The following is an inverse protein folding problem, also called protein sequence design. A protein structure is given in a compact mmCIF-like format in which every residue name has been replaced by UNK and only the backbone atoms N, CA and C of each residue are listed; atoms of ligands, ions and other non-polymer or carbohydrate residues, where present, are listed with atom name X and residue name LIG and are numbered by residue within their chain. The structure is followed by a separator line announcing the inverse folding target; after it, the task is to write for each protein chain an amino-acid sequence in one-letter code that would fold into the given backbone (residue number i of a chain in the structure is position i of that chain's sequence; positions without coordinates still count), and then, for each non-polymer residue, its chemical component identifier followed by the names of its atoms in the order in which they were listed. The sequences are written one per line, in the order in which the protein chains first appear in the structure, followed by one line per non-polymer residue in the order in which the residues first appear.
data_IF_726135795358
#
_entry.id   IF_726135795358
#
_cell.length_a   1.000
_cell.length_b   1.000
_cell.length_c   1.000
_cell.angle_alpha   90.00
_cell.angle_beta   90.00
_cell.angle_gamma   90.00
#
_symmetry.space_group_name_H-M   'P 1'
#
loop_
_entity.id
_entity.type
_entity.pdbx_description
1 polymer ?
#
# COMPACT_ATOMS: atom_id res chain seq x y z
N UNK A 1 -44.63 -46.32 -1.59
CA UNK A 1 -44.64 -45.14 -2.01
C UNK A 1 -43.83 -44.83 -3.21
N UNK A 2 -43.66 -43.22 -3.83
CA UNK A 2 -43.91 -43.83 -5.43
C UNK A 2 -42.81 -43.34 -5.30
N UNK A 3 -42.32 -44.57 -6.84
CA UNK A 3 -40.86 -45.03 -7.52
C UNK A 3 -40.59 -43.98 -8.66
N UNK A 4 -41.70 -43.13 -8.79
CA UNK A 4 -40.82 -41.57 -9.77
C UNK A 4 -40.33 -40.43 -9.06
N UNK A 5 -40.66 -40.37 -7.32
CA UNK A 5 -39.74 -39.68 -6.88
C UNK A 5 -38.39 -39.95 -6.66
N UNK A 6 -37.74 -41.59 -6.38
CA UNK A 6 -36.53 -41.71 -6.81
C UNK A 6 -35.55 -41.47 -7.30
N UNK A 7 -36.21 -41.04 -8.57
CA UNK A 7 -35.01 -40.97 -9.80
C UNK A 7 -35.22 -39.00 -9.54
N UNK A 8 -35.80 -38.56 -9.18
CA UNK A 8 -35.84 -37.22 -9.23
C UNK A 8 -35.15 -36.27 -7.56
N UNK A 9 -35.37 -37.27 -7.03
CA UNK A 9 -34.27 -36.77 -5.42
C UNK A 9 -32.82 -36.91 -6.05
N UNK A 10 -31.85 -37.71 -6.35
CA UNK A 10 -30.65 -37.72 -7.45
C UNK A 10 -30.93 -36.65 -7.83
N UNK A 11 -31.17 -36.04 -8.93
CA UNK A 11 -31.37 -34.94 -9.55
C UNK A 11 -30.92 -33.71 -8.93
N UNK A 12 -32.45 -33.85 -7.81
CA UNK A 12 -32.76 -32.17 -6.66
C UNK A 12 -31.10 -32.20 -6.06
N UNK A 13 -30.55 -33.52 -5.54
CA UNK A 13 -29.66 -33.15 -4.91
C UNK A 13 -28.35 -32.82 -5.11
N UNK A 14 -28.18 -33.39 -6.72
CA UNK A 14 -26.91 -32.51 -7.17
C UNK A 14 -27.14 -31.27 -7.64
N UNK A 15 -28.10 -31.18 -8.39
CA UNK A 15 -28.42 -29.59 -8.34
C UNK A 15 -28.55 -28.38 -7.29
N UNK A 16 -28.48 -29.13 -5.93
CA UNK A 16 -28.67 -28.04 -5.02
C UNK A 16 -27.45 -28.38 -4.34
N UNK A 17 -26.39 -29.06 -4.49
CA UNK A 17 -25.04 -29.28 -4.42
C UNK A 17 -24.01 -28.36 -5.07
N UNK A 18 -24.99 -28.09 -6.46
CA UNK A 18 -23.81 -27.54 -7.27
C UNK A 18 -24.12 -25.70 -6.96
N UNK A 19 -25.61 -25.66 -6.83
CA UNK A 19 -25.99 -24.28 -6.24
C UNK A 19 -25.15 -23.81 -5.14
N UNK A 20 -24.73 -24.78 -3.83
CA UNK A 20 -24.31 -24.80 -2.58
C UNK A 20 -22.78 -24.53 -3.04
N UNK A 21 -22.26 -24.58 -3.74
CA UNK A 21 -20.66 -24.65 -3.87
C UNK A 21 -20.28 -23.63 -4.76
N UNK A 22 -21.41 -23.15 -5.90
CA UNK A 22 -21.46 -21.72 -6.37
C UNK A 22 -21.52 -20.57 -5.39
N UNK A 23 -22.99 -20.91 -4.40
CA UNK A 23 -22.41 -19.43 -3.56
C UNK A 23 -21.32 -19.63 -2.43
N UNK A 24 -21.02 -20.86 -2.10
CA UNK A 24 -19.46 -20.70 -1.25
C UNK A 24 -18.18 -20.46 -2.27
N UNK A 25 -18.20 -20.35 -3.56
CA UNK A 25 -17.30 -19.44 -3.54
C UNK A 25 -17.03 -17.68 -3.95
N UNK A 26 -18.51 -18.06 -4.11
CA UNK A 26 -18.48 -15.94 -4.85
C UNK A 26 -18.49 -16.01 -3.39
N UNK A 27 -19.23 -16.29 -1.29
CA UNK A 27 -18.70 -15.84 -0.51
C UNK A 27 -17.15 -15.42 -0.41
N UNK A 28 -16.46 -16.89 -0.62
CA UNK A 28 -15.21 -16.64 -0.25
C UNK A 28 -14.07 -15.62 -1.51
N UNK A 29 -14.59 -15.58 -2.83
CA UNK A 29 -14.34 -14.44 -3.54
C UNK A 29 -14.58 -13.31 -2.78
N UNK A 30 -15.89 -12.77 -1.94
CA UNK A 30 -16.19 -11.83 -1.76
C UNK A 30 -15.40 -11.43 -0.50
N UNK A 31 -15.12 -12.18 0.19
CA UNK A 31 -14.66 -12.13 1.77
C UNK A 31 -12.77 -11.89 1.31
N UNK A 32 -12.12 -12.07 0.66
CA UNK A 32 -11.08 -12.08 -0.40
C UNK A 32 -10.63 -11.02 -0.81
N UNK A 33 -11.83 -10.49 -1.69
CA UNK A 33 -11.72 -8.95 -2.16
C UNK A 33 -11.81 -7.59 -0.71
N UNK A 34 -12.83 -7.84 0.16
CA UNK A 34 -12.91 -7.13 1.14
C UNK A 34 -11.54 -7.00 2.05
N UNK A 35 -11.29 -8.36 2.26
CA UNK A 35 -9.74 -8.47 3.17
C UNK A 35 -8.46 -7.53 2.40
N UNK A 36 -8.50 -7.70 0.62
CA UNK A 36 -7.43 -6.72 0.34
C UNK A 36 -7.63 -5.34 -0.17
N UNK A 37 -9.07 -5.18 0.31
CA UNK A 37 -9.55 -3.89 0.05
C UNK A 37 -9.09 -3.18 1.05
N UNK A 38 -8.92 -3.72 2.29
CA UNK A 38 -8.36 -3.58 3.25
C UNK A 38 -7.01 -2.68 3.52
N UNK A 39 -6.63 -4.16 3.08
CA UNK A 39 -5.15 -3.67 2.96
C UNK A 39 -4.64 -2.64 2.47
N UNK A 40 -5.26 -2.49 1.02
CA UNK A 40 -5.03 -1.21 0.54
C UNK A 40 -5.38 0.03 1.12
N UNK A 41 -6.43 0.15 1.80
CA UNK A 41 -7.03 1.84 2.43
C UNK A 41 -5.98 1.36 3.47
N UNK A 42 -5.47 0.32 3.98
CA UNK A 42 -4.53 0.51 5.22
C UNK A 42 -3.19 1.42 4.53
N UNK A 43 -2.61 0.65 3.25
CA UNK A 43 -1.52 1.05 2.58
C UNK A 43 -1.60 2.96 2.30
N UNK A 44 -3.05 3.01 1.40
CA UNK A 44 -3.25 4.46 1.46
C UNK A 44 -3.19 5.17 2.44
N UNK A 45 -3.88 5.03 3.65
CA UNK A 45 -3.58 5.71 4.88
C UNK A 45 -2.31 5.86 5.86
N UNK A 46 -1.44 4.98 5.37
CA UNK A 46 -0.10 5.26 5.67
C UNK A 46 0.70 6.06 5.20
N UNK A 47 0.55 6.19 3.68
CA UNK A 47 1.24 6.82 2.77
C UNK A 47 0.51 8.29 2.95
N UNK A 48 -0.65 8.87 3.65
CA UNK A 48 -1.37 9.85 3.84
C UNK A 48 -0.85 10.59 5.05
N UNK A 49 -0.46 9.39 6.18
CA UNK A 49 0.61 9.85 7.30
C UNK A 49 2.11 10.33 6.84
N UNK A 50 2.44 9.96 6.46
CA UNK A 50 3.67 10.03 5.69
C UNK A 50 3.50 11.07 5.01
N UNK A 51 2.94 11.65 4.14
CA UNK A 51 2.46 13.05 3.16
C UNK A 51 2.29 14.49 4.49
N UNK A 52 1.63 13.92 5.42
CA UNK A 52 1.25 15.15 7.00
C UNK A 52 2.51 15.10 7.37
N UNK A 53 3.14 14.07 7.61
CA UNK A 53 4.20 14.16 8.71
C UNK A 53 6.01 14.62 8.04
N UNK A 54 5.63 14.99 6.56
CA UNK A 54 6.63 15.48 5.42
C UNK A 54 6.49 16.97 5.99
N UNK A 55 5.13 17.53 5.63
CA UNK A 55 4.96 18.86 5.29
C UNK A 55 4.91 19.74 6.79
N UNK A 56 5.31 19.23 7.98
CA UNK A 56 5.49 19.37 9.23
C UNK A 56 7.09 20.06 9.65
N UNK A 57 7.85 19.24 8.60
CA UNK A 57 9.22 19.66 8.42
C UNK A 57 9.76 21.21 7.99
N UNK A 58 9.82 22.36 8.75
CA UNK A 58 10.68 23.26 7.51
C UNK A 58 11.76 24.07 7.78
N UNK A 59 12.40 25.32 7.48
CA UNK A 59 13.44 25.44 7.78
C UNK A 59 13.19 26.59 9.38
N UNK A 60 11.97 26.94 9.76
CA UNK A 60 11.95 27.50 10.98
C UNK A 60 12.28 26.88 11.93
N UNK A 61 12.44 25.66 12.09
CA UNK A 61 12.43 24.24 12.82
C UNK A 61 13.82 24.71 13.84
N UNK A 62 13.86 24.20 14.93
CA UNK A 62 15.44 24.05 15.68
C UNK A 62 15.77 22.76 15.84
N UNK A 63 16.88 22.79 16.16
CA UNK A 63 17.80 20.85 15.59
C UNK A 63 17.25 20.23 16.35
N UNK A 64 16.52 20.44 17.59
CA UNK A 64 16.13 19.19 18.32
C UNK A 64 14.23 18.57 18.29
N UNK A 65 14.27 19.81 17.56
CA UNK A 65 12.64 19.41 16.70
C UNK A 65 12.66 19.32 15.73
N UNK A 66 13.53 19.32 14.72
CA UNK A 66 13.98 18.70 13.36
C UNK A 66 14.09 17.34 13.61
N UNK A 67 15.16 16.82 14.25
CA UNK A 67 15.66 15.54 14.47
C UNK A 67 14.16 15.01 14.62
N UNK A 68 13.35 15.22 16.03
CA UNK A 68 12.48 14.36 16.32
C UNK A 68 11.08 14.28 14.93
N UNK A 69 11.03 15.13 14.22
CA UNK A 69 9.76 15.30 13.23
C UNK A 69 10.89 14.22 11.75
N UNK A 70 12.38 14.36 11.72
CA UNK A 70 13.03 13.37 10.81
C UNK A 70 13.06 12.08 11.41
N UNK A 71 13.11 11.85 12.23
CA UNK A 71 12.73 10.62 13.06
C UNK A 71 11.22 9.92 12.58
N UNK A 72 9.89 10.89 12.88
CA UNK A 72 8.58 10.47 12.39
C UNK A 72 8.66 10.53 10.99
N UNK A 73 9.51 11.01 10.60
CA UNK A 73 8.88 10.68 8.93
C UNK A 73 9.51 9.70 8.31
N UNK A 74 10.95 9.21 9.07
CA UNK A 74 11.63 7.53 9.12
C UNK A 74 10.64 6.56 9.40
N UNK A 75 9.63 6.67 10.60
CA UNK A 75 8.65 6.10 11.50
C UNK A 75 7.75 5.31 10.71
N UNK A 76 7.56 6.43 9.53
CA UNK A 76 5.96 6.75 8.78
C UNK A 76 6.38 5.98 7.19
N UNK A 77 7.64 6.24 6.88
CA UNK A 77 8.10 5.38 5.88
C UNK A 77 8.41 3.58 6.25
N UNK A 78 8.69 3.35 7.41
CA UNK A 78 8.62 2.17 7.42
C UNK A 78 7.35 1.60 7.89
N UNK A 79 6.62 2.25 8.24
CA UNK A 79 4.96 1.51 8.19
C UNK A 79 4.10 1.55 6.40
N UNK A 80 5.23 2.57 5.96
CA UNK A 80 4.34 1.99 4.11
C UNK A 80 5.26 1.13 3.69
N UNK A 81 6.37 0.33 4.06
CA UNK A 81 6.83 -0.33 3.79
C UNK A 81 6.36 -2.01 4.29
N UNK A 82 5.87 -1.82 5.58
CA UNK A 82 5.25 -3.04 6.53
C UNK A 82 3.94 -2.94 5.64
N UNK A 83 2.85 -2.14 5.20
CA UNK A 83 1.78 -2.04 4.74
C UNK A 83 1.84 -2.63 3.46
N UNK A 84 2.82 -2.43 2.34
CA UNK A 84 2.74 -2.91 0.98
C UNK A 84 3.36 -4.15 1.90
N UNK A 85 3.81 -4.80 2.58
CA UNK A 85 4.23 -6.36 2.62
C UNK A 85 3.31 -6.45 2.82
N UNK A 86 2.06 -6.54 3.95
CA UNK A 86 0.92 -6.90 4.06
C UNK A 86 -0.06 -7.16 2.72
N UNK A 87 -0.32 -5.42 1.79
CA UNK A 87 -0.87 -6.07 0.93
C UNK A 87 -0.32 -7.04 -0.23
N UNK A 88 0.80 -7.18 -0.47
CA UNK A 88 1.30 -7.85 -1.60
C UNK A 88 1.46 -9.31 -1.03
N UNK A 89 1.72 -9.56 -0.05
CA UNK A 89 1.53 -10.98 0.99
C UNK A 89 -0.21 -11.43 0.48
N UNK A 90 -1.25 -10.53 0.71
CA UNK A 90 -2.67 -11.16 0.58
C UNK A 90 -3.26 -10.89 -1.02
N UNK A 91 -2.71 -10.00 -1.45
CA UNK A 91 -2.95 -10.19 -3.00
C UNK A 91 -2.37 -11.07 -3.98
N UNK A 92 -3.22 -11.04 -4.78
CA UNK A 92 -2.45 -11.97 -6.31
C UNK A 92 -1.08 -11.03 -6.42
N UNK A 93 0.13 -11.58 -6.35
CA UNK A 93 1.04 -10.96 -6.32
C UNK A 93 1.46 -10.67 -7.65
N UNK A 94 1.43 -9.04 -7.55
CA UNK A 94 1.62 -8.57 -9.49
C UNK A 94 3.18 -7.88 -8.74
N UNK A 95 3.44 -7.86 -10.61
CA UNK A 95 5.42 -7.14 -10.36
C UNK A 95 5.14 -5.51 -9.97
N UNK A 96 4.01 -5.22 -10.36
CA UNK A 96 3.87 -3.46 -10.05
C UNK A 96 4.45 -3.34 -8.46
N UNK A 97 3.29 -4.50 -7.55
CA UNK A 97 3.41 -4.45 -6.23
C UNK A 97 5.13 -4.79 -5.49
N UNK A 98 5.83 -5.93 -6.15
CA UNK A 98 6.98 -6.36 -6.05
C UNK A 98 8.39 -4.76 -6.32
N UNK A 99 7.87 -3.74 -7.11
CA UNK A 99 8.32 -3.03 -7.59
C UNK A 99 8.33 -1.98 -6.68
N UNK A 100 6.90 -1.51 -6.50
CA UNK A 100 6.19 -0.57 -5.29
C UNK A 100 7.29 -0.90 -4.11
N UNK A 101 7.55 -2.36 -3.67
CA UNK A 101 8.21 -2.48 -2.60
C UNK A 101 9.42 -2.37 -2.47
N UNK A 102 10.10 -2.26 -3.32
CA UNK A 102 11.87 -2.24 -3.73
C UNK A 102 12.02 -0.67 -3.74
N UNK A 103 10.98 0.12 -4.28
CA UNK A 103 10.94 1.65 -4.52
C UNK A 103 10.93 2.06 -2.85
N UNK A 104 10.14 1.39 -2.26
CA UNK A 104 9.94 2.54 -1.31
C UNK A 104 11.29 2.17 -0.22
N UNK A 105 11.92 0.63 -0.03
CA UNK A 105 12.75 -0.03 0.45
C UNK A 105 14.15 0.90 0.02
N UNK A 106 14.47 0.94 -0.98
CA UNK A 106 15.47 2.16 -1.41
C UNK A 106 14.54 3.57 -0.42
N UNK A 107 13.98 4.44 -0.72
CA UNK A 107 13.50 5.36 0.00
C UNK A 107 13.50 5.50 1.66
N UNK A 108 13.45 4.11 2.20
CA UNK A 108 13.71 4.18 3.53
C UNK A 108 15.21 4.29 3.89
N UNK A 109 15.87 3.75 3.06
CA UNK A 109 17.26 3.75 3.22
C UNK A 109 18.00 4.80 2.89
N UNK A 110 17.45 5.40 1.66
CA UNK A 110 18.08 6.99 1.08
C UNK A 110 17.47 7.58 2.76
N UNK A 111 16.66 7.59 3.23
CA UNK A 111 16.27 8.57 4.63
C UNK A 111 16.85 8.43 5.51
N UNK A 112 16.98 6.98 6.03
CA UNK A 112 17.92 6.49 6.52
C UNK A 112 19.16 7.47 7.30
N UNK A 113 19.52 7.47 6.38
CA UNK A 113 21.19 8.23 6.27
C UNK A 113 20.96 9.38 6.55
N UNK A 114 19.80 9.98 5.78
CA UNK A 114 19.63 11.36 6.47
C UNK A 114 19.59 11.81 8.05
N UNK A 115 18.62 10.49 8.42
CA UNK A 115 18.49 10.80 9.76
C UNK A 115 19.46 11.22 10.52
N UNK A 116 20.54 9.65 10.23
CA UNK A 116 21.47 9.21 10.72
C UNK A 116 22.61 10.38 11.29
N UNK A 117 22.78 11.15 10.00
CA UNK A 117 23.67 11.99 9.50
C UNK A 117 23.39 13.42 10.46
N UNK A 118 22.14 13.77 10.58
CA UNK A 118 21.58 14.89 11.22
C UNK A 118 21.81 14.79 12.68
N UNK A 119 21.53 13.47 13.28
CA UNK A 119 21.77 13.14 14.23
C UNK A 119 22.73 13.18 15.36
N UNK A 120 23.97 12.34 14.10
CA UNK A 120 25.25 11.97 14.72
C UNK A 120 26.29 13.44 14.36
N UNK A 121 26.24 13.89 13.21
CA UNK A 121 27.27 15.27 12.84
C UNK A 121 26.23 16.22 12.93
N UNK A 122 25.31 16.68 13.36
CA UNK A 122 24.30 18.12 13.23
C UNK A 122 24.47 18.40 12.13
N UNK A 123 24.42 17.61 10.96
CA UNK A 123 24.33 18.50 9.52
C UNK A 123 23.16 18.66 9.27
N UNK A 124 22.80 19.66 8.86
CA UNK A 124 21.87 20.51 8.46
C UNK A 124 21.05 19.81 7.41
N UNK A 125 19.97 19.51 7.53
CA UNK A 125 19.02 18.97 6.72
C UNK A 125 19.20 19.90 4.96
N UNK A 126 18.86 18.97 4.16
CA UNK A 126 18.93 19.17 2.98
C UNK A 126 17.62 19.79 2.47
N UNK A 127 16.93 20.97 2.89
CA UNK A 127 15.54 21.46 2.35
C UNK A 127 15.14 21.36 0.65
N UNK A 128 15.85 21.69 -0.05
CA UNK A 128 15.39 21.07 -1.48
C UNK A 128 15.24 19.84 -1.86
N UNK A 129 15.79 18.43 -1.15
CA UNK A 129 15.87 17.24 -1.03
C UNK A 129 14.96 16.93 -0.07
N UNK A 130 14.18 17.60 0.72
CA UNK A 130 13.19 17.66 1.81
C UNK A 130 11.55 17.98 0.71
N UNK A 131 12.00 19.29 0.32
CA UNK A 131 10.86 19.25 -0.28
C UNK A 131 10.64 18.16 -1.66
N UNK A 132 11.70 18.42 -2.76
CA UNK A 132 11.31 17.87 -3.34
C UNK A 132 10.74 16.50 -3.05
N UNK A 133 11.02 15.56 -2.01
CA UNK A 133 10.45 14.07 -1.05
C UNK A 133 9.62 14.11 -1.35
N UNK A 134 9.13 15.19 -0.10
CA UNK A 134 7.63 15.57 0.23
C UNK A 134 6.25 15.96 -1.54
N UNK A 135 6.81 16.57 -2.29
CA UNK A 135 6.31 16.75 -3.43
C UNK A 135 6.08 15.54 -4.40
N UNK A 136 7.00 14.37 -4.05
CA UNK A 136 6.77 13.39 -4.86
C UNK A 136 5.89 12.15 -4.06
N UNK A 137 6.09 12.56 -2.40
CA UNK A 137 4.70 11.42 -1.60
C UNK A 137 3.42 12.31 -2.40
N UNK A 138 3.17 13.71 -2.14
CA UNK A 138 1.68 14.22 -2.61
C UNK A 138 1.66 13.44 -4.11
N UNK A 139 2.31 13.90 -5.18
CA UNK A 139 2.02 13.53 -6.85
C UNK A 139 2.08 11.73 -6.66
N UNK A 140 2.43 11.19 -5.52
CA UNK A 140 2.07 9.44 -5.83
C UNK A 140 1.01 9.55 -4.99
N UNK A 141 0.54 10.16 -4.01
CA UNK A 141 -0.82 9.86 -3.61
C UNK A 141 -1.98 10.17 -4.31
N UNK A 142 -1.93 11.51 -4.76
CA UNK A 142 -2.80 11.94 -5.63
C UNK A 142 -2.76 10.92 -6.93
N UNK A 143 -2.02 10.44 -7.63
CA UNK A 143 -1.92 9.14 -8.82
C UNK A 143 -2.57 7.42 -8.12
N UNK A 144 -2.44 7.62 -6.90
CA UNK A 144 -3.21 6.50 -6.75
C UNK A 144 -4.14 6.00 -7.33
N UNK A 145 -4.46 4.69 -7.50
CA UNK A 145 -6.05 4.26 -7.56
C UNK A 145 -6.79 4.64 -6.17
N UNK A 146 -8.00 5.21 -6.85
CA UNK A 146 -8.98 5.12 -5.41
C UNK A 146 -9.25 4.12 -4.41
N UNK A 147 -9.41 2.88 -4.98
CA UNK A 147 -9.69 1.64 -4.51
C UNK A 147 -9.16 0.76 -5.20
N UNK A 148 -9.28 -0.79 -4.17
CA UNK A 148 -8.21 -1.67 -4.32
C UNK A 148 -9.22 -2.43 -5.54
N UNK A 149 -8.72 -2.77 -6.74
CA UNK A 149 -9.27 -3.65 -7.83
C UNK A 149 -8.56 -4.53 -8.63
N UNK A 150 -8.81 -5.85 -8.62
CA UNK A 150 -7.97 -6.69 -9.22
C UNK A 150 -7.98 -7.02 -10.75
N UNK A 151 -7.61 -5.58 -11.31
CA UNK A 151 -7.92 -5.42 -12.55
C UNK A 151 -6.32 -4.85 -13.51
N UNK A 152 -6.69 -4.80 -14.61
CA UNK A 152 -5.18 -4.15 -15.50
C UNK A 152 -5.31 -2.79 -15.12
N UNK A 153 -6.35 -2.28 -14.68
CA UNK A 153 -6.53 -0.72 -14.72
C UNK A 153 -6.00 -0.13 -13.51
N UNK A 154 -6.27 -1.05 -12.44
CA UNK A 154 -5.61 -0.88 -11.41
C UNK A 154 -3.80 -0.56 -11.30
N UNK A 155 -3.30 -1.97 -11.90
CA UNK A 155 -2.30 -1.63 -12.10
C UNK A 155 -1.35 -0.90 -12.78
N UNK A 156 -2.05 -0.38 -14.12
CA UNK A 156 -1.59 0.41 -14.64
C UNK A 156 -1.92 1.99 -14.10
N UNK A 157 -2.96 2.41 -13.25
CA UNK A 157 -2.94 3.39 -12.36
C UNK A 157 -1.47 3.21 -11.45
N UNK A 158 -1.58 2.57 -10.44
CA UNK A 158 -0.11 2.01 -9.85
C UNK A 158 0.75 2.30 -10.36
N UNK A 159 0.93 2.13 -11.54
CA UNK A 159 2.46 1.82 -12.36
C UNK A 159 2.63 3.61 -12.28
N UNK A 160 1.89 3.76 -12.99
CA UNK A 160 1.88 5.59 -12.69
C UNK A 160 2.26 6.47 -12.18
N UNK A 161 1.72 6.00 -10.48
CA UNK A 161 2.13 6.43 -9.35
C UNK A 161 3.17 6.48 -8.80
N UNK A 162 3.76 5.09 -9.31
CA UNK A 162 5.14 4.85 -9.02
C UNK A 162 6.19 6.01 -9.41
N UNK A 163 6.22 6.26 -10.58
CA UNK A 163 6.80 7.25 -11.57
C UNK A 163 7.36 7.94 -10.35
N UNK A 164 6.66 8.75 -9.80
CA UNK A 164 6.86 9.64 -8.65
C UNK A 164 8.03 9.28 -7.80
N UNK A 165 7.72 7.93 -7.02
CA UNK A 165 8.61 7.21 -5.83
C UNK A 165 9.97 7.06 -6.51
N UNK A 166 10.13 6.52 -7.77
CA UNK A 166 11.39 6.94 -8.49
C UNK A 166 12.45 7.49 -8.43
N UNK A 167 11.52 8.85 -8.72
CA UNK A 167 11.89 10.18 -9.14
C UNK A 167 12.99 10.84 -7.14
N UNK A 168 12.31 10.52 -6.51
CA UNK A 168 12.79 10.71 -5.13
C UNK A 168 14.48 10.30 -4.81
N UNK A 169 15.05 9.53 -5.23
CA UNK A 169 16.51 8.90 -5.02
C UNK A 169 17.17 9.02 -6.42
N UNK A 170 16.20 9.19 -7.64
CA UNK A 170 17.15 9.43 -9.22
C UNK A 170 17.37 10.91 -9.51
#
# INVERSE_FOLDING_TARGET
MNKKYNKIIPFVVVFVGIILIVLYFNQSNTDKLEENSNHYTSFVSSVQTLEQTLTQIDDSKNDDELAVLMFDVYTSIIFVNDRITLLRNNTNSSPQMDTLSNEFLLVRNFYESQVRNHLSTKKELNFEIHTNFEEKIRLFLNDLPKDYESSKDFDQQLKKAMAHIKAIIN
#
